data_IF_442715360772
#
_entry.id   IF_442715360772
#
_cell.length_a   1.000
_cell.length_b   1.000
_cell.length_c   1.000
_cell.angle_alpha   90.00
_cell.angle_beta   90.00
_cell.angle_gamma   90.00
#
_symmetry.space_group_name_H-M   'P 1'
#
loop_
_entity.id
_entity.type
_entity.pdbx_description
1 polymer ?
#
# COMPACT_ATOMS: atom_id res chain seq x y z
N UNK A 1 9.74 -10.96 -0.87
CA UNK A 1 9.03 -10.00 -0.60
C UNK A 1 9.18 -8.63 -0.19
N UNK A 2 9.50 -8.46 1.49
CA UNK A 2 10.11 -7.05 1.81
C UNK A 2 11.69 -6.78 0.96
N UNK A 3 12.44 -7.17 1.14
CA UNK A 3 13.24 -7.22 0.56
C UNK A 3 13.76 -7.69 -0.93
N UNK A 4 12.90 -8.00 -1.69
CA UNK A 4 12.46 -8.03 -3.34
C UNK A 4 11.69 -6.95 -3.79
N UNK A 5 10.98 -6.12 -2.87
CA UNK A 5 10.09 -4.69 -3.06
C UNK A 5 10.67 -3.83 -3.31
N UNK A 6 12.04 -3.95 -2.23
CA UNK A 6 13.45 -3.00 -1.84
C UNK A 6 14.50 -2.81 -3.09
N UNK A 7 14.53 -4.04 -3.60
CA UNK A 7 15.16 -4.03 -4.62
C UNK A 7 15.12 -4.22 -6.11
N UNK A 8 13.45 -4.04 -6.04
CA UNK A 8 13.02 -4.01 -7.26
C UNK A 8 12.79 -2.12 -7.80
N UNK A 9 12.25 -2.05 -6.12
CA UNK A 9 12.25 -0.05 -5.85
C UNK A 9 14.41 0.45 -6.28
N UNK A 10 15.04 -0.04 -5.76
CA UNK A 10 16.12 0.29 -6.03
C UNK A 10 16.75 -0.30 -7.36
N UNK A 11 16.60 -1.14 -8.13
CA UNK A 11 16.93 -1.36 -9.46
C UNK A 11 15.56 -2.36 -10.10
N UNK A 12 15.37 -1.46 -11.07
CA UNK A 12 13.78 -2.93 -11.86
C UNK A 12 15.09 -3.93 -12.27
N UNK A 13 14.65 -5.05 -12.57
CA UNK A 13 14.75 -6.00 -13.00
C UNK A 13 13.59 -6.67 -13.47
N UNK A 14 13.79 -7.58 -14.39
CA UNK A 14 12.29 -8.25 -15.26
C UNK A 14 12.02 -9.90 -14.58
N UNK A 15 10.83 -9.98 -14.38
CA UNK A 15 10.32 -11.67 -13.43
C UNK A 15 11.39 -12.39 -14.30
N UNK A 16 11.41 -12.59 -15.95
CA UNK A 16 12.15 -13.78 -16.76
C UNK A 16 13.46 -13.55 -16.18
N UNK A 17 13.96 -12.22 -15.93
CA UNK A 17 15.48 -12.66 -15.95
C UNK A 17 15.99 -13.27 -14.10
N UNK A 18 14.76 -13.50 -13.32
CA UNK A 18 15.17 -13.76 -12.09
C UNK A 18 15.21 -15.39 -12.06
N UNK A 19 13.67 -15.93 -13.14
CA UNK A 19 13.39 -17.06 -13.62
C UNK A 19 14.70 -17.84 -14.00
N UNK A 20 15.36 -16.94 -14.97
CA UNK A 20 16.37 -17.75 -15.65
C UNK A 20 17.57 -17.47 -14.71
N UNK A 21 17.69 -16.96 -14.22
CA UNK A 21 18.90 -17.06 -12.52
C UNK A 21 18.27 -18.31 -11.85
N UNK A 22 17.39 -18.65 -11.46
CA UNK A 22 16.95 -19.81 -10.93
C UNK A 22 17.02 -21.47 -11.90
N UNK A 23 17.06 -21.06 -12.89
CA UNK A 23 17.24 -22.57 -13.49
C UNK A 23 18.71 -22.79 -13.47
N UNK A 24 19.81 -21.81 -13.43
CA UNK A 24 21.06 -22.32 -13.15
C UNK A 24 21.59 -22.53 -12.11
N UNK A 25 20.81 -22.23 -10.69
CA UNK A 25 21.33 -22.39 -9.44
C UNK A 25 20.06 -23.81 -8.69
N UNK A 26 19.92 -24.90 -9.19
CA UNK A 26 18.70 -25.81 -9.04
C UNK A 26 19.13 -26.29 -7.38
N UNK A 27 18.14 -26.13 -6.39
CA UNK A 27 18.29 -26.62 -5.34
C UNK A 27 18.27 -25.87 -4.11
N UNK A 28 18.36 -24.58 -3.76
CA UNK A 28 18.52 -23.47 -3.11
C UNK A 28 16.69 -23.52 -2.70
N UNK A 29 16.17 -23.79 -1.48
CA UNK A 29 15.07 -23.49 -0.95
C UNK A 29 14.37 -22.20 -0.52
N UNK A 30 15.24 -21.39 -0.85
CA UNK A 30 15.03 -19.69 -1.04
C UNK A 30 14.54 -19.49 -2.42
N UNK A 31 14.49 -20.39 -3.51
CA UNK A 31 13.87 -19.90 -5.04
C UNK A 31 12.76 -20.46 -5.19
N UNK A 32 12.21 -21.22 -4.19
CA UNK A 32 10.82 -21.91 -4.69
C UNK A 32 10.28 -20.50 -3.40
N UNK A 33 10.61 -20.41 -2.68
CA UNK A 33 9.28 -18.82 -2.32
C UNK A 33 10.25 -17.76 -2.93
N UNK A 34 10.72 -17.47 -4.18
CA UNK A 34 10.92 -16.71 -5.04
C UNK A 34 9.94 -16.62 -5.66
N UNK A 35 9.82 -17.93 -6.58
CA UNK A 35 9.16 -18.18 -7.58
C UNK A 35 7.63 -17.78 -7.21
N UNK A 36 6.94 -18.26 -5.75
CA UNK A 36 5.73 -17.82 -5.43
C UNK A 36 5.52 -16.27 -4.80
N UNK A 37 6.86 -15.81 -4.75
CA UNK A 37 6.66 -14.07 -4.27
C UNK A 37 6.94 -12.99 -5.36
N UNK A 38 7.16 -13.64 -6.71
CA UNK A 38 7.41 -12.72 -7.49
C UNK A 38 6.31 -12.30 -8.41
N UNK A 39 5.27 -12.82 -8.64
CA UNK A 39 4.19 -12.45 -8.74
C UNK A 39 2.99 -11.37 -7.98
N UNK A 40 3.69 -11.37 -7.11
CA UNK A 40 3.66 -10.31 -5.69
C UNK A 40 4.17 -9.30 -5.88
N UNK A 41 5.49 -9.22 -6.31
CA UNK A 41 6.49 -7.93 -6.25
C UNK A 41 5.92 -6.85 -6.32
N UNK A 42 5.74 -5.86 -6.05
CA UNK A 42 5.67 -4.75 -6.34
C UNK A 42 6.45 -3.58 -6.24
N UNK A 43 7.03 -2.79 -6.97
CA UNK A 43 7.94 -1.54 -6.43
C UNK A 43 7.19 -0.50 -5.79
N UNK A 44 6.37 -0.23 -5.81
CA UNK A 44 5.91 0.81 -5.25
C UNK A 44 5.58 0.91 -3.85
N UNK A 45 6.01 -0.21 -2.87
CA UNK A 45 5.84 -0.19 -1.88
C UNK A 45 7.01 0.32 -1.08
N UNK A 46 6.99 1.41 -0.48
CA UNK A 46 8.50 2.08 -0.19
C UNK A 46 8.92 1.50 1.38
N UNK A 47 7.64 0.93 2.00
CA UNK A 47 8.34 0.05 3.36
C UNK A 47 7.89 -1.32 3.58
N UNK A 48 8.71 -2.15 4.24
CA UNK A 48 8.20 -3.69 4.69
C UNK A 48 6.23 -3.51 5.26
N UNK A 49 5.98 -2.34 5.99
CA UNK A 49 4.64 -1.93 6.83
C UNK A 49 3.74 -2.17 5.22
N UNK A 50 3.67 -1.38 4.38
CA UNK A 50 3.29 -1.36 3.22
C UNK A 50 3.49 -2.55 2.33
N UNK A 51 4.20 -3.16 2.39
CA UNK A 51 4.28 -4.75 1.48
C UNK A 51 3.05 -5.51 2.64
N UNK A 52 3.51 -5.55 3.91
CA UNK A 52 2.43 -6.25 4.76
C UNK A 52 0.63 -6.12 4.15
N UNK A 53 0.64 -4.46 4.43
CA UNK A 53 -0.53 -4.52 4.57
C UNK A 53 -1.29 -4.83 2.97
N UNK A 54 -0.43 -4.33 2.22
CA UNK A 54 -1.03 -4.93 0.77
C UNK A 54 -1.01 -6.32 0.40
N UNK A 55 -0.31 -7.36 1.08
CA UNK A 55 -0.53 -8.70 0.78
C UNK A 55 -1.39 -9.05 2.30
N UNK A 56 -1.90 -8.27 3.44
CA UNK A 56 -3.21 -8.38 4.47
C UNK A 56 -4.39 -8.42 3.65
N UNK A 57 -4.40 -7.44 2.79
CA UNK A 57 -5.41 -7.30 1.54
C UNK A 57 -6.07 -7.59 1.42
N UNK A 58 -5.15 -8.65 0.26
CA UNK A 58 -5.02 -9.75 -0.73
C UNK A 58 -5.53 -10.34 -0.17
N UNK A 59 -5.12 -11.32 0.67
CA UNK A 59 -5.24 -12.99 1.75
C UNK A 59 -6.33 -12.60 1.82
N UNK A 60 -6.93 -11.26 2.19
CA UNK A 60 -8.62 -11.28 2.85
C UNK A 60 -9.67 -11.36 1.38
N UNK A 61 -9.14 -11.26 0.37
CA UNK A 61 -9.78 -11.02 -0.97
C UNK A 61 -10.53 -9.42 -1.14
N UNK A 62 -10.18 -8.93 -1.07
CA UNK A 62 -10.27 -7.12 -1.17
C UNK A 62 -9.69 -7.17 -2.80
N UNK A 63 -10.41 -5.99 -3.15
CA UNK A 63 -9.64 -5.85 -4.69
C UNK A 63 -8.51 -5.37 -4.67
N UNK A 64 -7.37 -5.29 -5.84
CA UNK A 64 -5.93 -4.97 -5.40
C UNK A 64 -6.27 -3.53 -5.34
N UNK A 65 -5.84 -2.73 -4.54
CA UNK A 65 -5.31 -1.33 -3.95
C UNK A 65 -4.11 -0.75 -4.92
N UNK A 66 -4.21 0.35 -5.65
CA UNK A 66 -3.20 1.25 -6.32
C UNK A 66 -2.20 1.81 -4.98
N UNK A 67 -0.87 1.52 -5.10
CA UNK A 67 -0.34 1.92 -4.05
C UNK A 67 0.50 2.91 -4.12
N UNK A 68 0.81 4.33 -3.22
CA UNK A 68 1.33 5.42 -3.62
C UNK A 68 0.48 6.70 -4.57
N UNK A 69 -0.89 6.10 -4.19
CA UNK A 69 -1.47 7.32 -5.43
C UNK A 69 -1.52 8.47 -4.39
N UNK A 70 -1.01 9.45 -5.80
CA UNK A 70 -1.37 10.77 -5.77
C UNK A 70 -2.79 11.26 -5.56
N UNK A 71 -3.67 11.88 -4.71
CA UNK A 71 -4.79 12.71 -4.67
C UNK A 71 -4.28 14.12 -5.24
N UNK A 72 -5.11 14.76 -6.01
CA UNK A 72 -5.27 15.96 -6.19
C UNK A 72 -6.79 16.66 -6.28
N UNK A 73 -6.47 17.65 -6.02
CA UNK A 73 -8.35 19.15 -6.09
C UNK A 73 -8.42 18.60 -7.34
N UNK A 74 -10.09 19.22 -7.30
CA UNK A 74 -10.73 19.61 -8.80
C UNK A 74 -9.41 20.61 -9.73
N UNK A 75 -8.63 21.08 -9.24
CA UNK A 75 -7.79 22.46 -9.79
C UNK A 75 -6.69 22.06 -10.37
N UNK A 76 -6.40 20.39 -9.90
CA UNK A 76 -4.98 20.02 -9.62
C UNK A 76 -3.85 19.92 -8.67
N UNK A 77 -4.19 20.48 -7.70
CA UNK A 77 -3.61 21.15 -6.68
C UNK A 77 -2.59 20.08 -5.65
N UNK A 78 -1.69 19.34 -5.90
CA UNK A 78 -1.36 18.07 -5.00
C UNK A 78 -1.99 17.97 -3.60
N UNK A 79 -3.17 17.24 -2.90
CA UNK A 79 -3.17 17.28 -1.37
C UNK A 79 -2.18 16.40 -0.77
N UNK A 80 -2.96 14.82 -1.13
CA UNK A 80 -1.44 13.97 -0.46
C UNK A 80 -1.50 12.70 -1.49
N UNK A 81 -0.09 11.79 -0.79
CA UNK A 81 0.13 10.99 -1.16
C UNK A 81 -0.72 9.48 -0.56
N UNK A 82 -0.89 8.52 -0.75
CA UNK A 82 -1.54 8.04 0.41
C UNK A 82 -0.80 6.23 -0.50
N UNK A 83 -0.58 5.33 0.73
CA UNK A 83 0.03 4.36 0.58
C UNK A 83 -0.83 3.53 -0.31
N UNK A 84 -2.13 3.17 0.17
CA UNK A 84 -2.79 2.44 -0.64
C UNK A 84 -4.54 2.96 -0.96
N UNK A 85 -4.70 2.89 -2.38
CA UNK A 85 -5.66 3.41 -2.56
C UNK A 85 -7.23 2.46 -3.34
N UNK A 86 -7.89 2.52 -3.29
CA UNK A 86 -8.96 1.89 -3.92
C UNK A 86 -9.44 3.57 -4.95
N UNK A 87 -9.03 3.99 -5.76
CA UNK A 87 -9.54 5.22 -6.28
C UNK A 87 -11.09 5.31 -6.59
N UNK A 88 -11.68 4.24 -7.16
CA UNK A 88 -12.98 4.19 -7.69
C UNK A 88 -13.61 4.04 -6.40
N UNK A 89 -13.69 3.68 -5.50
CA UNK A 89 -14.09 4.03 -3.97
C UNK A 89 -13.98 4.79 -2.99
N UNK A 90 -13.25 5.83 -3.15
CA UNK A 90 -12.16 7.18 -2.63
C UNK A 90 -12.15 6.40 -1.13
N UNK A 91 -11.55 5.25 -1.07
CA UNK A 91 -10.58 4.34 -0.03
C UNK A 91 -9.31 4.82 -0.11
N UNK A 92 -8.96 4.59 1.40
CA UNK A 92 -7.60 4.90 1.14
C UNK A 92 -6.88 3.92 2.28
N UNK A 93 -6.08 3.37 2.86
CA UNK A 93 -5.06 2.79 3.95
C UNK A 93 -3.86 3.22 4.02
N UNK A 94 -3.51 3.99 4.71
CA UNK A 94 -2.13 4.51 5.25
C UNK A 94 -1.37 3.70 6.62
N UNK A 95 -0.27 3.21 6.71
CA UNK A 95 0.38 2.75 7.82
C UNK A 95 1.36 3.78 8.43
N UNK A 96 0.74 4.28 9.49
CA UNK A 96 1.33 5.41 10.75
C UNK A 96 2.72 5.08 10.99
N UNK A 97 3.79 5.15 10.63
CA UNK A 97 4.89 4.65 10.63
C UNK A 97 5.36 5.80 12.07
N UNK A 98 4.66 5.79 13.09
CA UNK A 98 5.25 6.73 14.39
C UNK A 98 5.38 8.31 14.06
N UNK A 99 4.60 8.88 13.33
CA UNK A 99 5.11 9.67 13.24
C UNK A 99 5.58 11.09 14.35
N UNK A 100 6.96 11.18 14.97
CA UNK A 100 7.31 12.46 16.00
C UNK A 100 6.52 13.24 15.01
N UNK A 101 5.47 13.91 15.62
CA UNK A 101 4.46 15.10 15.81
C UNK A 101 5.47 16.61 16.04
N UNK A 102 7.03 16.57 15.80
CA UNK A 102 7.67 17.88 16.24
C UNK A 102 7.93 19.02 15.68
N UNK A 103 7.35 18.98 14.36
CA UNK A 103 7.49 20.07 13.69
C UNK A 103 5.91 20.79 13.24
N UNK A 104 5.63 22.30 13.51
CA UNK A 104 4.90 22.70 13.73
C UNK A 104 3.91 23.07 12.19
N UNK A 105 5.10 22.84 11.15
CA UNK A 105 4.79 23.51 9.59
C UNK A 105 4.01 21.91 9.13
N UNK A 106 4.27 20.80 9.78
CA UNK A 106 4.07 19.80 9.17
C UNK A 106 2.73 18.97 9.55
N UNK A 107 2.40 19.59 10.67
CA UNK A 107 1.46 19.59 11.47
C UNK A 107 0.00 20.42 11.10
N UNK A 108 0.45 21.48 10.35
CA UNK A 108 -0.65 22.70 9.93
C UNK A 108 -0.44 22.26 7.99
N UNK A 109 0.11 21.06 7.19
CA UNK A 109 0.19 20.74 6.38
C UNK A 109 -0.78 19.20 6.47
N UNK A 110 -0.16 18.30 7.16
CA UNK A 110 -1.53 17.46 7.26
C UNK A 110 -2.90 17.86 7.80
N UNK A 111 -2.88 18.66 8.50
CA UNK A 111 -4.31 19.33 9.08
C UNK A 111 -4.97 19.79 7.83
N UNK A 112 -4.16 20.68 6.56
CA UNK A 112 -4.93 20.81 5.41
C UNK A 112 -5.37 19.68 4.91
N UNK A 113 -4.58 18.99 4.27
CA UNK A 113 -4.28 17.92 3.58
C UNK A 113 -5.81 16.84 4.32
N UNK A 114 -5.84 16.41 5.02
CA UNK A 114 -7.05 16.16 6.13
C UNK A 114 -8.48 16.57 5.82
N UNK A 115 -8.12 18.28 5.65
CA UNK A 115 -9.86 18.40 5.20
C UNK A 115 -9.61 18.31 3.77
N UNK A 116 -8.78 18.35 2.71
CA UNK A 116 -8.80 18.28 1.59
C UNK A 116 -9.36 17.05 0.96
N UNK A 117 -8.97 16.24 1.37
CA UNK A 117 -9.31 14.60 1.74
C UNK A 117 -11.07 14.33 1.97
N UNK A 118 -11.28 14.69 2.92
CA UNK A 118 -12.39 14.82 3.60
C UNK A 118 -13.36 15.31 2.77
N UNK A 119 -13.55 17.24 1.64
CA UNK A 119 -13.87 17.77 0.95
C UNK A 119 -13.99 16.89 -0.04
N UNK A 120 -12.96 16.34 -0.19
CA UNK A 120 -12.70 14.89 -1.77
C UNK A 120 -13.92 13.48 -1.82
N UNK A 121 -14.32 13.50 -0.77
CA UNK A 121 -15.24 12.32 -0.03
C UNK A 121 -13.90 11.02 -0.15
N UNK A 122 -12.68 11.56 0.30
CA UNK A 122 -11.53 10.31 0.59
C UNK A 122 -12.35 10.11 2.01
N UNK A 123 -12.54 8.70 2.29
CA UNK A 123 -12.16 7.32 3.51
C UNK A 123 -10.88 7.19 3.63
N UNK A 124 -10.28 7.40 4.59
CA UNK A 124 -8.61 6.81 4.85
C UNK A 124 -8.75 6.32 6.37
N UNK A 125 -8.19 4.73 6.40
CA UNK A 125 -8.17 3.77 6.89
C UNK A 125 -6.89 3.83 7.55
N UNK A 126 -6.33 4.65 9.02
CA UNK A 126 -5.29 4.83 9.57
C UNK A 126 -4.86 3.18 10.45
N UNK A 127 -3.60 2.88 9.80
CA UNK A 127 -3.35 1.61 10.53
C UNK A 127 -1.99 2.08 11.19
N UNK A 128 -1.99 1.45 12.52
CA UNK A 128 -0.94 1.12 13.57
C UNK A 128 -0.50 0.25 13.91
N UNK A 129 0.70 0.72 14.64
CA UNK A 129 1.33 -0.70 14.87
C UNK A 129 0.53 -1.40 15.68
N UNK A 130 -0.42 -1.69 16.67
CA UNK A 130 -1.38 -2.11 17.74
C UNK A 130 -2.01 -2.53 16.88
N UNK A 131 -2.88 -2.21 15.90
CA UNK A 131 -3.59 -2.62 15.26
C UNK A 131 -3.51 -4.73 14.73
N UNK A 132 -4.48 -5.00 14.59
CA UNK A 132 -4.94 -6.81 14.32
C UNK A 132 -5.17 -6.66 13.02
N UNK A 133 -4.29 -7.46 12.22
CA UNK A 133 -4.59 -6.84 11.21
C UNK A 133 -6.06 -7.79 10.50
N UNK A 134 -6.87 -8.32 10.90
CA UNK A 134 -7.96 -8.99 10.90
C UNK A 134 -9.48 -7.65 11.19
N UNK A 135 -8.62 -6.58 11.90
CA UNK A 135 -9.71 -5.58 12.31
C UNK A 135 -9.09 -4.42 11.40
N UNK A 136 -8.26 -4.37 10.71
CA UNK A 136 -7.41 -3.55 9.53
C UNK A 136 -8.45 -3.96 8.82
N UNK A 137 -8.62 -5.31 8.02
CA UNK A 137 -9.58 -6.19 7.24
C UNK A 137 -10.96 -5.75 7.08
N UNK A 138 -11.29 -5.38 7.97
CA UNK A 138 -12.68 -5.72 8.69
C UNK A 138 -12.94 -4.17 8.31
N UNK A 139 -12.33 -2.96 8.69
CA UNK A 139 -12.45 -1.21 8.54
C UNK A 139 -12.60 -1.46 6.80
N UNK A 140 -11.44 -1.65 6.42
CA UNK A 140 -11.36 -1.55 5.02
C UNK A 140 -12.61 -2.33 3.67
N UNK A 141 -13.12 -3.18 4.41
CA UNK A 141 -13.96 -3.85 3.67
C UNK A 141 -15.11 -3.05 4.09
N UNK A 142 -15.67 -2.42 5.15
CA UNK A 142 -16.71 -2.01 5.98
C UNK A 142 -16.70 -0.75 4.72
N UNK A 143 -15.38 0.39 4.45
CA UNK A 143 -15.57 1.60 3.98
C UNK A 143 -15.80 1.30 2.84
N UNK A 144 -15.34 0.16 1.98
CA UNK A 144 -15.46 -0.33 0.75
C UNK A 144 -16.74 -0.85 -0.01
N UNK A 145 -17.38 -1.50 1.17
CA UNK A 145 -19.04 -1.47 0.75
C UNK A 145 -19.70 -0.64 1.42
N UNK A 146 -19.20 0.11 2.27
CA UNK A 146 -20.32 1.40 2.27
C UNK A 146 -20.70 2.42 0.65
N UNK A 147 -19.28 1.85 0.41
CA UNK A 147 -18.89 2.91 -1.25
C UNK A 147 -19.36 1.76 -2.37
N UNK A 148 -19.76 1.05 -2.46
CA UNK A 148 -20.25 0.18 -3.58
C UNK A 148 -19.49 -0.71 -4.10
N UNK A 149 -18.29 -1.31 -3.16
CA UNK A 149 -18.34 -2.65 -3.36
C UNK A 149 -18.86 -3.70 -3.05
N UNK A 150 -19.28 -4.85 -4.38
CA UNK A 150 -20.17 -5.93 -3.53
C UNK A 150 -19.75 -6.52 -3.34
N UNK A 151 -18.19 -7.04 -2.93
CA UNK A 151 -17.60 -8.61 -2.74
C UNK A 151 -17.10 -9.14 -3.90
#
# INVERSE_FOLDING_TARGET
>A
MARLDALMNAKPFAVEDVELLAKVHPGRRWLTRLNSALPLVDGGAESPKETWLRLLFADAGLPTPTTQFVVRTESGRYVRRIDMAWEKFKVGAEYDGQQHLTERAQYAKDVWANRELRRLDWHLVHVIKEDRGRDVVADARAALKARGWSG
#
